data_IF_490712706539
#
_entry.id   IF_490712706539
#
_cell.length_a   1.000
_cell.length_b   1.000
_cell.length_c   1.000
_cell.angle_alpha   90.00
_cell.angle_beta   90.00
_cell.angle_gamma   90.00
#
_symmetry.space_group_name_H-M   'P 1'
#
loop_
_entity.id
_entity.type
_entity.pdbx_description
1 polymer ?
#
# COMPACT_ATOMS: atom_id res chain seq x y z
N UNK A 1 -13.79 21.34 -41.51
CA UNK A 1 -12.80 21.13 -40.69
C UNK A 1 -13.13 21.02 -39.13
N UNK A 2 -14.23 20.52 -38.75
CA UNK A 2 -15.09 20.40 -37.09
C UNK A 2 -14.65 18.87 -37.06
N UNK A 3 -14.88 17.99 -37.95
CA UNK A 3 -14.98 16.64 -37.75
C UNK A 3 -13.67 15.93 -36.98
N UNK A 4 -12.70 16.40 -37.89
CA UNK A 4 -11.39 15.62 -37.16
C UNK A 4 -10.79 15.62 -35.73
N UNK A 5 -11.10 17.23 -35.32
CA UNK A 5 -11.40 17.35 -34.28
C UNK A 5 -12.16 16.99 -32.86
N UNK A 6 -13.75 16.37 -33.28
CA UNK A 6 -14.35 15.64 -32.68
C UNK A 6 -13.92 13.97 -32.46
N UNK A 7 -13.37 13.33 -33.30
CA UNK A 7 -12.88 12.09 -33.32
C UNK A 7 -11.79 11.87 -32.66
N UNK A 8 -10.76 12.76 -32.55
CA UNK A 8 -9.48 13.08 -32.19
C UNK A 8 -10.23 13.08 -30.68
N UNK A 9 -10.72 14.38 -30.00
CA UNK A 9 -11.06 14.45 -28.95
C UNK A 9 -11.29 12.98 -28.44
N UNK A 10 -12.62 12.69 -28.81
CA UNK A 10 -13.29 10.68 -29.17
C UNK A 10 -11.79 10.33 -28.13
N UNK A 11 -11.35 9.89 -29.03
CA UNK A 11 -9.76 9.16 -29.34
C UNK A 11 -9.25 9.08 -27.62
N UNK A 12 -8.90 10.47 -27.91
CA UNK A 12 -7.93 11.15 -26.27
C UNK A 12 -9.41 10.59 -25.21
N UNK A 13 -10.31 11.11 -25.22
CA UNK A 13 -11.43 10.56 -23.92
C UNK A 13 -11.47 9.01 -23.91
N UNK A 14 -11.46 8.36 -24.96
CA UNK A 14 -11.66 6.68 -24.34
C UNK A 14 -9.87 6.59 -24.23
N UNK A 15 -8.68 6.82 -24.64
CA UNK A 15 -7.81 6.57 -23.91
C UNK A 15 -7.66 7.03 -22.66
N UNK A 16 -8.34 8.38 -22.09
CA UNK A 16 -7.94 8.34 -20.71
C UNK A 16 -8.62 7.88 -19.87
N UNK A 17 -10.40 7.26 -20.51
CA UNK A 17 -10.85 6.49 -19.79
C UNK A 17 -10.41 4.90 -19.63
N UNK A 18 -9.56 4.18 -20.51
CA UNK A 18 -8.33 3.24 -20.38
C UNK A 18 -7.71 3.04 -19.46
N UNK A 19 -6.93 4.56 -19.45
CA UNK A 19 -5.85 4.49 -18.18
C UNK A 19 -6.48 4.79 -17.09
N UNK A 20 -7.84 4.89 -16.23
CA UNK A 20 -8.28 5.27 -15.26
C UNK A 20 -9.12 4.11 -14.59
N UNK A 21 -9.38 2.85 -15.28
CA UNK A 21 -10.17 1.79 -15.08
C UNK A 21 -9.44 1.18 -14.39
N UNK A 22 -9.48 1.19 -13.32
CA UNK A 22 -8.50 0.62 -11.93
C UNK A 22 -9.42 0.16 -10.74
N UNK A 23 -9.51 -0.92 -10.14
CA UNK A 23 -10.34 -1.52 -9.02
C UNK A 23 -9.49 -1.77 -8.05
N UNK A 24 -9.11 -1.82 -6.63
CA UNK A 24 -8.19 -2.83 -6.13
C UNK A 24 -9.16 -3.47 -4.76
N UNK A 25 -9.07 -4.22 -4.61
CA UNK A 25 -9.10 -5.55 -3.75
C UNK A 25 -8.48 -5.80 -2.75
N UNK A 26 -8.59 -5.42 -1.50
CA UNK A 26 -7.43 -5.74 -0.15
C UNK A 26 -7.23 -6.83 -0.12
N UNK A 27 -6.16 -7.89 0.19
CA UNK A 27 -6.27 -8.46 0.91
C UNK A 27 -6.37 -8.41 2.70
N UNK A 28 -6.49 -9.34 3.59
CA UNK A 28 -6.46 -8.99 5.23
C UNK A 28 -5.17 -8.48 5.45
N UNK A 29 -4.81 -7.54 6.20
CA UNK A 29 -3.14 -7.40 6.92
C UNK A 29 -3.13 -8.59 7.66
N UNK A 30 -1.80 -9.21 7.66
CA UNK A 30 -1.78 -10.25 8.38
C UNK A 30 -0.20 -9.85 8.83
N UNK A 31 -0.18 -10.50 10.33
CA UNK A 31 1.43 -9.73 10.85
C UNK A 31 2.11 -11.60 11.10
N UNK A 32 3.25 -11.14 10.54
CA UNK A 32 4.01 -12.20 10.90
C UNK A 32 5.48 -11.11 12.00
N UNK A 33 5.32 -11.76 13.59
CA UNK A 33 5.64 -11.43 14.29
C UNK A 33 6.97 -12.77 14.84
N UNK A 34 7.87 -11.83 15.12
CA UNK A 34 8.99 -11.86 15.76
C UNK A 34 9.36 -11.51 17.08
N UNK A 35 8.94 -12.21 18.06
CA UNK A 35 9.23 -11.96 19.97
C UNK A 35 8.60 -11.30 20.50
N UNK A 36 7.71 -11.43 21.34
CA UNK A 36 6.93 -11.10 22.57
C UNK A 36 7.11 -10.58 23.67
N UNK A 37 8.25 -9.23 23.44
CA UNK A 37 8.55 -8.62 24.57
C UNK A 37 7.59 -7.29 23.85
N UNK A 38 6.83 -6.93 25.33
CA UNK A 38 6.03 -5.85 25.41
C UNK A 38 6.79 -4.48 25.56
N UNK A 39 6.72 -3.56 24.83
CA UNK A 39 7.67 -2.29 25.18
C UNK A 39 6.40 -1.09 25.58
N UNK A 40 7.09 -0.69 26.64
CA UNK A 40 5.99 0.06 27.65
C UNK A 40 5.94 1.42 26.85
N UNK A 41 5.25 2.33 27.18
CA UNK A 41 4.93 3.94 26.65
C UNK A 41 6.09 4.69 26.78
N UNK A 42 7.18 3.94 25.99
CA UNK A 42 8.77 5.24 26.71
C UNK A 42 8.45 6.43 25.66
N UNK A 43 9.49 7.28 26.31
CA UNK A 43 10.15 8.27 24.86
C UNK A 43 10.86 7.58 24.27
N UNK A 44 10.66 7.90 22.55
CA UNK A 44 10.67 6.39 21.36
C UNK A 44 11.48 8.26 20.26
N UNK A 45 12.06 8.10 19.81
CA UNK A 45 12.93 8.34 18.55
C UNK A 45 11.99 7.82 17.29
N UNK A 46 11.07 8.35 16.99
CA UNK A 46 10.28 8.02 15.79
C UNK A 46 11.01 7.91 14.10
N UNK A 47 11.57 6.48 12.92
CA UNK A 47 12.24 7.01 12.37
C UNK A 47 11.32 6.28 11.35
N UNK A 48 11.13 6.96 9.90
CA UNK A 48 10.54 6.42 8.99
C UNK A 48 11.11 6.11 7.81
N UNK A 49 11.41 4.99 6.99
CA UNK A 49 12.33 4.32 6.10
C UNK A 49 11.47 4.00 5.30
N UNK A 50 11.40 4.62 4.05
CA UNK A 50 10.71 3.98 2.31
C UNK A 50 9.38 4.84 2.07
N UNK A 51 9.16 5.76 2.57
CA UNK A 51 7.90 6.84 2.86
C UNK A 51 8.45 7.92 1.90
N UNK A 52 9.33 7.77 1.07
CA UNK A 52 9.40 8.63 -0.16
C UNK A 52 8.37 9.51 -1.32
N UNK A 53 7.37 8.70 -0.87
CA UNK A 53 6.16 9.11 -1.84
C UNK A 53 5.03 9.08 -0.78
N UNK A 54 4.91 8.51 0.36
CA UNK A 54 4.13 8.39 1.17
C UNK A 54 4.25 9.29 2.40
N UNK A 55 4.35 10.71 1.88
CA UNK A 55 4.38 11.62 3.05
C UNK A 55 2.97 12.07 3.82
N UNK A 56 1.63 11.56 3.19
CA UNK A 56 0.60 11.66 4.00
C UNK A 56 0.39 10.50 4.76
N UNK A 57 0.51 9.31 4.37
CA UNK A 57 0.85 8.02 5.03
C UNK A 57 1.89 8.52 6.45
N UNK A 58 2.87 8.84 5.90
CA UNK A 58 3.49 8.98 7.14
C UNK A 58 3.16 9.35 8.42
N UNK A 59 2.37 10.74 8.26
CA UNK A 59 2.39 12.16 9.14
C UNK A 59 1.27 11.38 9.70
N UNK A 60 0.30 11.06 8.83
CA UNK A 60 -0.58 9.97 10.25
C UNK A 60 -1.01 9.18 10.38
N UNK A 61 0.15 8.20 10.40
CA UNK A 61 0.93 7.10 10.89
C UNK A 61 1.75 7.67 12.14
N UNK A 62 2.09 8.38 11.96
CA UNK A 62 2.89 9.60 13.24
C UNK A 62 1.81 9.79 14.14
N UNK A 63 0.88 10.75 13.60
CA UNK A 63 -0.20 11.17 14.60
C UNK A 63 -0.52 10.07 15.45
N UNK A 64 -1.24 9.24 14.61
CA UNK A 64 -1.75 7.77 15.00
C UNK A 64 -0.78 7.18 16.18
N UNK A 65 0.27 6.98 16.31
CA UNK A 65 0.79 6.50 17.13
C UNK A 65 1.26 7.40 18.42
N UNK A 66 1.52 9.14 17.86
CA UNK A 66 1.59 9.96 19.40
C UNK A 66 0.08 9.40 20.02
N UNK A 67 -0.94 9.38 19.21
CA UNK A 67 -2.15 9.81 19.88
C UNK A 67 -2.47 8.12 21.10
N UNK A 68 -2.11 7.54 20.44
CA UNK A 68 -1.87 5.92 21.52
C UNK A 68 -0.91 6.32 22.33
N UNK A 69 -0.49 7.58 22.81
CA UNK A 69 0.36 7.52 23.54
C UNK A 69 2.27 7.15 23.62
N UNK A 70 2.07 6.95 22.52
CA UNK A 70 3.99 6.73 21.98
C UNK A 70 4.61 8.69 22.14
N UNK A 71 5.35 8.55 23.21
CA UNK A 71 5.81 9.91 23.26
C UNK A 71 7.26 10.09 22.19
N UNK A 72 7.03 11.02 21.76
CA UNK A 72 8.18 11.56 20.73
C UNK A 72 9.51 12.17 21.62
N UNK A 73 10.47 11.56 21.81
CA UNK A 73 11.74 12.04 21.93
C UNK A 73 13.05 12.30 21.10
N UNK A 74 13.24 13.05 20.18
CA UNK A 74 14.57 13.18 19.10
C UNK A 74 15.68 12.77 19.98
N UNK A 75 16.00 12.50 21.21
CA UNK A 75 17.10 12.69 21.81
C UNK A 75 17.11 11.29 22.50
N UNK A 76 16.19 9.83 22.31
CA UNK A 76 15.54 9.00 23.22
C UNK A 76 16.87 7.90 22.47
N UNK A 77 17.44 6.83 23.67
CA UNK A 77 18.20 6.36 23.77
C UNK A 77 17.08 5.05 22.33
N UNK A 78 15.81 5.06 22.93
CA UNK A 78 15.15 4.00 21.92
C UNK A 78 14.42 4.49 21.02
N UNK A 79 14.73 3.68 19.84
CA UNK A 79 13.97 4.66 18.27
C UNK A 79 12.54 3.54 17.71
N UNK A 80 12.23 3.63 17.64
CA UNK A 80 11.02 3.25 16.58
C UNK A 80 11.37 3.34 15.29
N UNK A 81 11.67 2.23 14.65
CA UNK A 81 11.91 2.51 13.33
C UNK A 81 10.70 1.75 12.26
N UNK A 82 9.86 2.61 11.46
CA UNK A 82 8.75 2.33 10.65
C UNK A 82 8.88 2.39 9.22
N UNK A 83 9.44 1.02 8.94
CA UNK A 83 9.94 0.40 7.64
C UNK A 83 8.93 0.39 6.38
N UNK A 84 9.07 0.73 5.20
CA UNK A 84 7.78 0.68 4.21
C UNK A 84 8.48 0.12 3.06
N UNK A 85 8.48 -1.42 3.02
CA UNK A 85 9.42 -2.04 1.33
C UNK A 85 8.16 -2.69 1.17
N UNK A 86 8.93 -2.34 -0.88
CA UNK A 86 7.96 -3.66 -1.61
C UNK A 86 8.30 -4.43 -1.50
N UNK A 87 7.63 -5.27 -2.16
CA UNK A 87 7.74 -6.67 -2.33
C UNK A 87 7.26 -7.36 -3.97
N UNK A 88 8.37 -8.14 -4.64
CA UNK A 88 8.08 -7.77 -5.58
C UNK A 88 6.85 -9.68 -5.71
N UNK A 89 5.95 -9.14 -6.79
CA UNK A 89 4.59 -9.90 -6.80
C UNK A 89 5.30 -11.33 -7.41
N UNK A 90 5.03 -12.69 -7.11
CA UNK A 90 5.45 -13.88 -6.94
C UNK A 90 3.90 -14.10 -7.92
N UNK A 91 3.73 -14.55 -9.21
CA UNK A 91 2.65 -15.32 -9.51
C UNK A 91 2.94 -16.62 -10.37
N UNK A 92 1.53 -17.43 -10.05
CA UNK A 92 1.97 -19.35 -10.01
C UNK A 92 2.24 -19.50 -11.56
N UNK A 93 1.58 -19.04 -12.65
CA UNK A 93 2.12 -19.01 -13.94
C UNK A 93 2.24 -17.40 -14.51
N UNK A 94 3.77 -17.17 -14.66
CA UNK A 94 3.93 -15.83 -15.38
C UNK A 94 3.46 -15.77 -16.61
N UNK A 95 3.28 -16.69 -16.91
CA UNK A 95 2.97 -16.69 -18.93
C UNK A 95 2.06 -16.19 -18.76
N UNK A 96 0.56 -17.11 -18.00
CA UNK A 96 -0.79 -16.55 -17.80
C UNK A 96 -1.08 -15.13 -17.88
N UNK A 97 -0.34 -14.66 -17.12
CA UNK A 97 -0.23 -13.17 -16.46
C UNK A 97 0.13 -12.17 -17.60
N UNK A 98 1.26 -12.65 -18.34
CA UNK A 98 1.31 -11.67 -19.82
C UNK A 98 0.98 -11.91 -20.55
N UNK A 99 0.06 -13.04 -20.91
CA UNK A 99 -1.00 -13.52 -21.87
C UNK A 99 -2.44 -12.49 -21.35
N UNK A 100 -2.70 -12.48 -20.14
CA UNK A 100 -3.86 -11.45 -19.53
C UNK A 100 -3.31 -9.69 -20.11
N UNK A 101 -2.73 -9.88 -19.95
CA UNK A 101 -2.41 -8.01 -20.16
C UNK A 101 -2.20 -7.77 -21.59
N UNK A 102 -1.64 -8.88 -22.50
CA UNK A 102 -1.65 -8.64 -23.88
C UNK A 102 -3.30 -8.78 -24.61
N UNK A 103 -4.03 -9.68 -23.71
CA UNK A 103 -5.23 -9.70 -24.02
C UNK A 103 -6.02 -8.43 -23.66
N UNK A 104 -6.01 -8.01 -22.71
CA UNK A 104 -6.44 -6.82 -21.94
C UNK A 104 -6.06 -5.53 -23.09
N UNK A 105 -4.82 -5.62 -22.99
CA UNK A 105 -4.56 -4.36 -24.57
C UNK A 105 -4.88 -4.73 -25.90
N UNK A 106 -5.04 -5.79 -26.34
CA UNK A 106 -5.62 -6.41 -27.79
C UNK A 106 -7.29 -5.88 -27.97
N UNK A 107 -7.71 -6.02 -26.76
CA UNK A 107 -9.28 -6.31 -26.71
C UNK A 107 -9.47 -4.91 -26.55
N UNK A 108 -8.89 -3.30 -25.95
CA UNK A 108 -9.06 -2.17 -25.77
C UNK A 108 -10.19 -2.33 -24.07
N UNK A 109 -9.24 -2.84 -23.34
CA UNK A 109 -9.68 -2.60 -22.21
C UNK A 109 -11.03 -3.53 -21.94
N UNK A 110 -11.33 -4.22 -22.66
CA UNK A 110 -13.36 -5.01 -22.30
C UNK A 110 -12.80 -5.98 -21.65
N UNK A 111 -11.62 -6.74 -21.69
CA UNK A 111 -11.08 -7.94 -21.24
C UNK A 111 -9.96 -7.80 -19.67
N UNK A 112 -10.36 -7.73 -18.50
CA UNK A 112 -9.96 -6.75 -17.43
C UNK A 112 -8.42 -7.79 -17.34
N UNK A 113 -7.40 -6.97 -16.83
CA UNK A 113 -5.88 -7.87 -16.42
C UNK A 113 -5.96 -7.55 -15.19
N UNK A 114 -5.36 -8.92 -14.64
CA UNK A 114 -5.01 -8.88 -13.28
C UNK A 114 -3.63 -8.29 -12.92
N UNK A 115 -3.31 -7.82 -11.84
CA UNK A 115 -2.08 -7.18 -11.23
C UNK A 115 -2.17 -7.49 -9.62
N UNK A 116 -1.18 -8.18 -9.06
CA UNK A 116 -0.80 -7.94 -7.54
C UNK A 116 0.19 -7.15 -7.19
N UNK A 117 -0.12 -6.12 -5.64
CA UNK A 117 0.65 -5.40 -5.09
C UNK A 117 0.75 -6.15 -3.90
N UNK A 118 2.22 -6.00 -3.56
CA UNK A 118 2.62 -6.74 -2.20
C UNK A 118 3.64 -5.74 -1.81
N UNK A 119 3.33 -5.62 -0.38
CA UNK A 119 4.22 -4.83 0.27
C UNK A 119 4.53 -5.23 1.95
N UNK A 120 5.49 -4.77 2.57
CA UNK A 120 5.36 -4.97 4.04
C UNK A 120 5.66 -3.90 4.83
N UNK A 121 4.91 -3.29 6.20
CA UNK A 121 5.03 -2.47 6.90
C UNK A 121 5.54 -2.80 8.25
N UNK A 122 7.19 -2.58 8.59
CA UNK A 122 7.17 -3.56 9.35
C UNK A 122 7.80 -2.18 10.64
N UNK A 123 7.81 -2.80 11.58
CA UNK A 123 7.63 -1.56 13.25
C UNK A 123 8.98 -2.14 13.91
N UNK A 124 10.38 -1.69 13.69
CA UNK A 124 11.19 -2.11 14.84
C UNK A 124 11.74 -1.41 15.38
N UNK A 125 12.12 -1.91 16.59
CA UNK A 125 12.02 -1.11 18.11
C UNK A 125 13.60 -1.33 18.39
N UNK A 126 13.89 -0.38 19.18
CA UNK A 126 15.87 -0.78 18.87
C UNK A 126 16.02 0.39 20.19
N UNK A 127 17.18 -0.56 20.93
CA UNK A 127 17.92 0.31 21.87
C UNK A 127 19.73 0.49 21.59
N UNK A 128 20.32 1.46 21.71
CA UNK A 128 21.00 1.84 21.55
C UNK A 128 21.58 0.91 20.32
N UNK A 129 20.71 0.99 19.06
CA UNK A 129 21.37 0.43 17.96
C UNK A 129 21.17 -1.20 17.75
N UNK A 130 20.77 -1.64 18.97
CA UNK A 130 19.95 -3.57 19.36
C UNK A 130 18.45 -3.61 19.02
N UNK A 131 18.23 -4.24 18.29
CA UNK A 131 16.87 -4.77 17.97
C UNK A 131 16.35 -5.44 18.81
N UNK A 132 15.51 -4.84 19.39
CA UNK A 132 14.58 -5.73 20.98
C UNK A 132 13.27 -6.55 20.39
N UNK A 133 12.32 -5.83 19.52
CA UNK A 133 11.51 -6.11 19.16
C UNK A 133 10.97 -5.84 17.20
N UNK A 134 10.54 -6.69 16.66
CA UNK A 134 10.11 -6.39 15.38
C UNK A 134 9.23 -6.62 14.90
N UNK A 135 8.30 -6.29 14.66
CA UNK A 135 7.14 -6.70 13.87
C UNK A 135 6.58 -6.26 12.48
N UNK A 136 6.26 -7.48 11.62
CA UNK A 136 6.12 -7.38 10.23
C UNK A 136 4.76 -7.24 9.99
N UNK A 137 4.35 -6.47 9.22
CA UNK A 137 3.15 -6.82 8.76
C UNK A 137 2.58 -6.71 6.87
N UNK A 138 2.56 -8.17 6.56
CA UNK A 138 2.03 -7.74 5.01
C UNK A 138 1.05 -7.68 4.37
N UNK A 139 1.05 -6.35 3.54
CA UNK A 139 -0.16 -5.64 3.24
C UNK A 139 -0.16 -5.92 1.47
N UNK A 140 -1.02 -6.69 1.03
CA UNK A 140 -1.44 -7.27 -0.32
C UNK A 140 -2.60 -6.50 -0.98
N UNK A 141 -2.86 -6.69 -1.94
CA UNK A 141 -4.01 -6.03 -3.05
C UNK A 141 -4.11 -6.48 -4.39
N UNK A 142 -5.27 -7.33 -4.84
CA UNK A 142 -5.45 -7.51 -6.10
C UNK A 142 -6.03 -6.56 -6.93
N UNK A 143 -5.04 -6.16 -7.94
CA UNK A 143 -5.82 -4.85 -9.08
C UNK A 143 -6.57 -5.53 -10.01
N UNK A 144 -7.40 -4.83 -10.56
CA UNK A 144 -8.21 -5.28 -11.60
C UNK A 144 -8.05 -4.08 -12.43
N UNK A 145 -7.56 -4.36 -14.07
CA UNK A 145 -7.44 -3.00 -14.93
C UNK A 145 -8.18 -3.38 -15.73
N UNK A 146 -9.36 -2.46 -16.39
CA UNK A 146 -10.44 -2.90 -17.43
C UNK A 146 -11.96 -1.83 -17.49
N UNK A 147 -12.07 -1.63 -18.77
CA UNK A 147 -13.68 -1.18 -18.41
C UNK A 147 -14.49 -2.01 -17.83
N UNK A 148 -14.52 -3.23 -17.81
CA UNK A 148 -15.88 -3.64 -16.76
C UNK A 148 -15.57 -3.29 -15.52
N UNK A 149 -14.50 -2.68 -14.88
CA UNK A 149 -14.05 -2.79 -13.47
C UNK A 149 -14.43 -1.34 -12.99
N UNK A 150 -14.47 -0.38 -13.58
CA UNK A 150 -15.35 0.78 -13.69
C UNK A 150 -16.03 1.01 -12.45
N UNK A 151 -17.52 0.41 -12.77
CA UNK A 151 -17.97 0.10 -11.43
C UNK A 151 -17.94 0.13 -9.82
N UNK A 152 -16.76 -0.60 -9.93
CA UNK A 152 -15.90 -0.76 -8.82
C UNK A 152 -14.97 0.37 -8.27
N UNK A 153 -14.37 1.25 -9.03
CA UNK A 153 -13.72 2.06 -8.90
C UNK A 153 -13.82 3.10 -7.68
N UNK A 154 -15.08 3.56 -7.37
CA UNK A 154 -15.78 4.92 -6.94
C UNK A 154 -15.64 4.21 -5.19
N UNK A 155 -15.40 3.02 -5.30
CA UNK A 155 -15.59 2.19 -3.97
C UNK A 155 -13.93 1.27 -3.44
N UNK A 156 -13.45 1.09 -4.48
CA UNK A 156 -12.56 0.55 -4.75
C UNK A 156 -10.84 0.90 -5.19
N UNK A 157 -10.61 2.42 -4.74
CA UNK A 157 -9.58 2.93 -5.65
C UNK A 157 -8.80 2.85 -4.81
N UNK A 158 -7.63 2.32 -5.94
CA UNK A 158 -5.90 1.89 -4.97
C UNK A 158 -5.28 2.46 -4.30
N UNK A 159 -5.46 3.89 -4.17
CA UNK A 159 -4.91 4.74 -3.21
C UNK A 159 -5.76 4.44 -1.71
N UNK A 160 -6.61 4.82 -2.58
CA UNK A 160 -7.74 4.91 -0.88
C UNK A 160 -7.59 3.37 -0.20
N UNK A 161 -8.09 2.83 -0.81
CA UNK A 161 -7.05 1.18 -0.42
C UNK A 161 -6.12 1.02 0.78
N UNK A 162 -5.01 1.43 -0.33
CA UNK A 162 -3.62 1.55 0.48
C UNK A 162 -3.09 1.99 1.09
N UNK A 163 -3.94 3.32 1.73
CA UNK A 163 -3.82 3.87 2.82
C UNK A 163 -5.14 3.47 3.88
N UNK A 164 -5.71 2.77 3.61
CA UNK A 164 -6.86 2.02 4.63
C UNK A 164 -5.78 0.75 5.44
N UNK A 165 -5.36 0.37 4.36
CA UNK A 165 -4.47 -0.78 5.06
C UNK A 165 -3.02 -1.04 6.19
N UNK A 166 -2.60 0.51 5.48
CA UNK A 166 -1.30 0.90 5.81
C UNK A 166 -1.82 1.39 7.63
N UNK A 167 -2.90 1.99 7.81
CA UNK A 167 -3.66 2.47 8.88
C UNK A 167 -4.34 1.15 10.15
N UNK A 168 -4.61 0.21 9.09
CA UNK A 168 -5.29 -0.85 9.97
C UNK A 168 -4.18 -1.88 10.27
N UNK A 169 -2.69 -1.81 9.59
CA UNK A 169 -1.77 -2.25 10.24
C UNK A 169 -1.03 -1.28 11.30
N UNK A 170 -0.87 -0.16 11.08
CA UNK A 170 -0.24 0.44 12.26
C UNK A 170 -1.44 0.71 13.78
N UNK A 171 -2.81 -0.10 13.29
CA UNK A 171 -3.44 0.16 14.96
C UNK A 171 -2.96 -1.12 15.31
N UNK A 172 -2.79 -2.46 14.29
CA UNK A 172 -2.85 -4.01 14.67
C UNK A 172 -1.66 -3.70 15.57
N UNK A 173 -0.48 -2.85 15.68
CA UNK A 173 0.73 -2.93 16.10
C UNK A 173 0.18 -2.36 17.86
N UNK A 174 -0.37 -1.16 17.74
CA UNK A 174 -0.68 -0.65 18.71
C UNK A 174 -1.87 -1.28 19.37
N UNK A 175 -2.50 -2.38 19.02
CA UNK A 175 -3.73 -3.24 19.95
C UNK A 175 -2.20 -4.26 20.92
N UNK A 176 -1.08 -4.71 20.13
CA UNK A 176 -0.13 -5.49 20.48
C UNK A 176 0.72 -4.83 21.32
N UNK A 177 0.66 -3.68 21.79
CA UNK A 177 1.55 -2.63 22.43
C UNK A 177 0.78 -2.62 24.26
#
# INVERSE_FOLDING_TARGET
MNFNFKIQALVHLVFIVHILNCAAFPDTVTSKERRFQSIGKEKVRIVFTGFYRYEQEKNEIAEILLKEGIVKDPNSNFELEVILQKKEPTYRYLFIHRLNFIITFLSGGFVPSHIRTEKTLTFRYSKLGLVEKESVYDIGMDQWRGIPVVIFMITHWPNKIYKEQLIEATKLEIKEI
#
